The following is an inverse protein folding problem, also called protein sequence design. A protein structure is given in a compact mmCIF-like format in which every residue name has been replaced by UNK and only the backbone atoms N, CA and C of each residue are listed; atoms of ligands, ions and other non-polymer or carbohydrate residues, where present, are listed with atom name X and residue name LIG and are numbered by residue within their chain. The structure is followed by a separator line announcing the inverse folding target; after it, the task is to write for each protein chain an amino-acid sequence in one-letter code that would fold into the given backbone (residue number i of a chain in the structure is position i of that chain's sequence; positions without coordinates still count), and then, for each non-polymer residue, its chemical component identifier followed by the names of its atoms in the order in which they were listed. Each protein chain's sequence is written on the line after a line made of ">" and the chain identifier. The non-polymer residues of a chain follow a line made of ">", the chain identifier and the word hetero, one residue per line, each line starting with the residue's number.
data_IF_137693049388
#
_entry.id   IF_137693049388
#
_cell.length_a   1.000
_cell.length_b   1.000
_cell.length_c   1.000
_cell.angle_alpha   90.00
_cell.angle_beta   90.00
_cell.angle_gamma   90.00
#
_symmetry.space_group_name_H-M   'P 1'
#
loop_
_entity.id
_entity.type
_entity.pdbx_description
1 polymer ?
#
# COMPACT_ATOMS: atom_id res chain seq x y z
N UNK A 1 20.13 -30.34 -7.58
CA UNK A 1 19.04 -29.77 -8.61
C UNK A 1 17.61 -30.58 -8.11
N UNK A 2 17.59 -31.86 -8.50
CA UNK A 2 16.20 -32.54 -8.53
C UNK A 2 15.52 -32.52 -6.77
N UNK A 3 16.53 -32.53 -5.43
CA UNK A 3 16.48 -32.70 -4.07
C UNK A 3 15.58 -31.15 -3.98
N UNK A 4 16.67 -29.78 -4.43
CA UNK A 4 15.77 -29.04 -4.06
C UNK A 4 14.57 -28.36 -4.65
N UNK A 5 14.07 -29.25 -6.01
CA UNK A 5 12.80 -28.92 -6.71
C UNK A 5 11.66 -29.61 -5.97
N UNK A 6 11.99 -30.86 -5.26
CA UNK A 6 11.08 -31.64 -4.36
C UNK A 6 10.91 -30.79 -3.17
N UNK A 7 11.65 -30.43 -2.31
CA UNK A 7 11.48 -29.68 -1.43
C UNK A 7 10.85 -28.36 -1.58
N UNK A 8 10.77 -27.65 -2.84
CA UNK A 8 10.23 -26.37 -2.79
C UNK A 8 8.87 -27.03 -2.95
N UNK A 9 8.44 -27.77 -4.00
CA UNK A 9 7.41 -28.68 -4.49
C UNK A 9 6.47 -28.92 -3.10
N UNK A 10 7.07 -29.62 -2.13
CA UNK A 10 6.71 -30.21 -0.91
C UNK A 10 5.93 -29.05 -0.02
N UNK A 11 7.16 -28.16 0.20
CA UNK A 11 6.38 -26.79 0.77
C UNK A 11 5.47 -25.84 0.36
N UNK A 12 5.03 -25.77 -1.87
CA UNK A 12 4.00 -25.13 -2.00
C UNK A 12 2.63 -25.92 -1.86
N UNK A 13 3.01 -27.12 -1.68
CA UNK A 13 1.67 -28.58 -1.28
C UNK A 13 1.17 -28.26 0.23
N UNK A 14 1.46 -27.38 1.32
CA UNK A 14 1.59 -27.60 2.84
C UNK A 14 0.66 -26.04 2.92
N UNK A 15 1.18 -25.07 1.94
CA UNK A 15 0.29 -23.66 1.74
C UNK A 15 -0.96 -23.68 1.38
N UNK A 16 -1.22 -24.51 0.73
CA UNK A 16 -2.83 -24.62 0.03
C UNK A 16 -3.81 -24.89 1.20
N UNK A 17 -3.55 -24.48 2.69
CA UNK A 17 -4.43 -24.68 3.82
C UNK A 17 -4.42 -22.86 4.27
N UNK A 18 -3.56 -22.06 3.55
CA UNK A 18 -4.03 -20.74 3.88
C UNK A 18 -5.75 -20.55 3.88
N UNK A 19 -5.91 -20.72 5.08
CA UNK A 19 -7.70 -20.62 5.17
C UNK A 19 -7.82 -19.38 4.81
N UNK A 20 -8.98 -19.17 3.65
CA UNK A 20 -9.89 -17.81 3.40
C UNK A 20 -10.24 -17.28 4.90
N UNK A 21 -8.96 -15.92 4.98
CA UNK A 21 -9.35 -15.75 6.36
C UNK A 21 -10.64 -15.49 6.87
N UNK A 22 -11.51 -16.00 7.24
CA UNK A 22 -12.64 -15.42 7.69
C UNK A 22 -12.10 -14.38 8.97
N UNK A 23 -12.93 -13.39 8.95
CA UNK A 23 -12.66 -12.07 9.46
C UNK A 23 -13.89 -11.79 10.26
N UNK A 24 -14.05 -13.04 10.96
CA UNK A 24 -15.23 -12.65 12.01
C UNK A 24 -15.44 -11.93 13.41
N UNK A 25 -15.95 -10.39 13.21
CA UNK A 25 -15.86 -9.73 14.30
C UNK A 25 -17.39 -9.94 14.88
N UNK A 26 -16.94 -9.33 15.99
CA UNK A 26 -18.46 -9.10 16.96
C UNK A 26 -19.41 -8.11 16.80
N UNK A 27 -20.35 -8.50 16.44
CA UNK A 27 -21.60 -8.03 15.73
C UNK A 27 -23.18 -8.41 16.09
N UNK A 28 -24.38 -7.74 15.50
CA UNK A 28 -25.28 -8.60 15.61
C UNK A 28 -25.89 -8.07 14.27
N UNK A 29 -27.36 -8.95 13.80
CA UNK A 29 -28.46 -9.09 12.98
C UNK A 29 -29.87 -8.90 13.71
N UNK A 30 -30.54 -8.00 12.93
CA UNK A 30 -31.95 -7.43 13.59
C UNK A 30 -32.95 -8.60 12.30
N UNK A 31 -33.50 -9.15 13.24
CA UNK A 31 -34.17 -10.33 12.21
C UNK A 31 -35.75 -9.50 12.03
N UNK A 32 -36.81 -10.06 10.67
CA UNK A 32 -37.36 -9.23 10.12
C UNK A 32 -38.76 -9.12 11.39
N UNK A 33 -38.82 -9.67 12.15
CA UNK A 33 -39.41 -9.72 13.35
C UNK A 33 -39.15 -8.45 14.58
N UNK A 34 -37.99 -8.03 14.32
CA UNK A 34 -37.01 -7.04 15.13
C UNK A 34 -36.34 -7.33 16.26
N UNK A 35 -36.12 -8.67 16.29
CA UNK A 35 -35.34 -9.20 17.46
C UNK A 35 -33.95 -9.14 17.13
N UNK A 36 -33.18 -8.78 18.17
CA UNK A 36 -31.53 -8.60 18.33
C UNK A 36 -30.87 -9.66 18.39
N UNK A 37 -30.46 -10.30 17.52
CA UNK A 37 -29.58 -11.42 17.31
C UNK A 37 -27.95 -11.29 17.68
N UNK A 38 -27.08 -11.79 18.59
CA UNK A 38 -26.23 -11.15 18.78
C UNK A 38 -24.92 -12.36 18.09
N UNK A 39 -23.74 -12.14 17.36
CA UNK A 39 -23.31 -13.19 17.17
C UNK A 39 -21.59 -12.80 16.57
N UNK A 40 -21.66 -13.23 15.58
CA UNK A 40 -20.34 -12.78 14.72
C UNK A 40 -20.39 -13.16 13.17
N UNK A 41 -19.73 -11.01 12.74
CA UNK A 41 -20.00 -11.22 11.00
C UNK A 41 -18.81 -11.32 10.38
N UNK A 42 -19.06 -12.08 9.36
CA UNK A 42 -17.66 -12.07 8.52
C UNK A 42 -17.45 -11.10 8.32
N UNK A 43 -16.50 -9.93 8.50
CA UNK A 43 -16.46 -8.43 7.90
C UNK A 43 -14.70 -8.48 7.23
N UNK A 44 -15.38 -7.85 5.61
CA UNK A 44 -14.61 -8.32 5.07
C UNK A 44 -13.61 -6.79 4.40
N UNK A 45 -14.30 -5.88 5.84
CA UNK A 45 -13.55 -4.35 5.49
C UNK A 45 -14.24 -3.59 3.49
N UNK A 46 -15.48 -3.87 3.35
CA UNK A 46 -16.16 -3.93 1.90
C UNK A 46 -15.67 -2.32 1.70
N UNK A 47 -15.23 -2.11 0.48
CA UNK A 47 -15.20 -1.19 -0.15
C UNK A 47 -16.54 -0.87 -1.13
N UNK A 48 -17.23 -1.87 -1.35
CA UNK A 48 -18.86 -1.34 -1.90
C UNK A 48 -19.77 -2.09 -0.66
N UNK A 49 -21.00 -2.02 -0.77
CA UNK A 49 -22.06 -2.06 0.11
C UNK A 49 -22.08 -3.52 0.15
N UNK A 50 -21.97 -4.71 1.17
CA UNK A 50 -22.25 -6.22 1.06
C UNK A 50 -23.85 -6.74 0.19
N UNK A 51 -23.81 -6.99 -0.50
CA UNK A 51 -25.25 -7.96 -0.77
C UNK A 51 -25.34 -8.72 0.15
N UNK A 52 -24.29 -9.89 0.49
CA UNK A 52 -25.28 -11.10 1.83
C UNK A 52 -23.85 -10.14 2.19
N UNK A 53 -24.17 -11.41 3.75
CA UNK A 53 -23.05 -11.24 4.80
C UNK A 53 -23.21 -12.54 5.31
N UNK A 54 -21.78 -12.99 6.00
CA UNK A 54 -22.29 -14.24 6.81
C UNK A 54 -22.21 -14.20 8.48
N UNK A 55 -22.91 -14.53 8.84
CA UNK A 55 -23.49 -14.83 10.34
C UNK A 55 -23.38 -15.91 11.10
N UNK A 56 -22.67 -15.79 12.50
CA UNK A 56 -22.81 -16.98 12.92
C UNK A 56 -23.12 -16.61 14.66
N UNK A 57 -24.26 -17.29 15.49
CA UNK A 57 -23.76 -17.33 16.96
C UNK A 57 -22.99 -18.10 17.71
N UNK A 58 -22.71 -18.03 18.52
CA UNK A 58 -21.34 -18.48 19.37
C UNK A 58 -21.65 -20.06 19.38
N UNK A 59 -22.85 -20.47 19.38
CA UNK A 59 -23.39 -21.75 19.75
C UNK A 59 -23.04 -22.74 17.90
N UNK A 60 -22.92 -21.84 16.98
CA UNK A 60 -23.00 -22.26 15.72
C UNK A 60 -21.90 -22.58 15.25
N UNK A 61 -21.75 -23.97 14.75
CA UNK A 61 -20.32 -24.36 14.13
C UNK A 61 -20.18 -23.63 12.66
N UNK A 62 -21.45 -23.60 12.04
CA UNK A 62 -21.54 -23.12 10.45
C UNK A 62 -22.09 -21.90 10.57
N UNK A 63 -21.77 -21.04 9.37
CA UNK A 63 -21.84 -19.37 8.85
C UNK A 63 -23.41 -19.74 8.26
N UNK A 64 -24.54 -18.91 9.12
CA UNK A 64 -25.81 -18.44 7.89
C UNK A 64 -25.45 -17.11 6.95
N UNK A 65 -25.64 -17.47 5.58
CA UNK A 65 -25.61 -16.30 4.70
C UNK A 65 -27.01 -15.69 4.78
N UNK A 66 -27.09 -14.28 5.08
CA UNK A 66 -27.77 -13.54 5.16
C UNK A 66 -28.09 -12.08 3.69
N UNK A 67 -29.09 -12.00 3.16
CA UNK A 67 -29.28 -10.95 1.93
C UNK A 67 -30.44 -9.42 2.94
N UNK A 68 -30.27 -8.27 2.13
CA UNK A 68 -31.17 -7.36 2.49
C UNK A 68 -32.64 -7.78 2.81
N UNK A 69 -32.70 -9.19 2.47
CA UNK A 69 -34.21 -9.23 2.08
C UNK A 69 -34.71 -10.27 3.82
N UNK A 70 -33.23 -10.80 4.07
CA UNK A 70 -33.58 -11.50 4.90
C UNK A 70 -33.94 -11.42 6.62
N UNK A 71 -32.98 -9.81 6.71
CA UNK A 71 -32.52 -9.49 7.96
C UNK A 71 -33.46 -7.55 7.58
N UNK A 72 -33.69 -7.15 8.68
CA UNK A 72 -33.90 -5.91 8.90
C UNK A 72 -32.59 -4.48 8.16
N UNK A 73 -31.55 -5.36 9.04
CA UNK A 73 -29.90 -4.88 9.07
C UNK A 73 -28.80 -5.22 10.32
N UNK A 74 -28.04 -5.25 10.23
CA UNK A 74 -26.59 -5.78 10.82
C UNK A 74 -26.00 -4.62 11.36
N UNK A 75 -24.73 -4.47 12.54
CA UNK A 75 -23.94 -3.80 13.06
C UNK A 75 -22.77 -5.00 12.91
N UNK A 76 -21.52 -4.53 12.71
CA UNK A 76 -20.34 -4.34 12.81
C UNK A 76 -19.33 -3.72 12.84
N UNK A 77 -18.18 -3.48 13.35
CA UNK A 77 -17.29 -2.53 12.92
C UNK A 77 -17.66 -0.65 13.35
N UNK A 78 -18.77 -1.04 14.31
CA UNK A 78 -19.07 0.51 14.25
C UNK A 78 -20.25 0.87 13.70
N UNK A 79 -20.35 0.37 12.61
CA UNK A 79 -21.36 0.48 11.88
C UNK A 79 -22.42 -0.56 11.68
N UNK A 80 -23.52 0.37 11.36
CA UNK A 80 -25.24 -0.17 10.98
C UNK A 80 -25.23 -0.14 9.52
N UNK A 81 -25.58 -0.78 9.19
CA UNK A 81 -26.25 -1.47 7.86
C UNK A 81 -27.67 -1.44 7.69
N UNK A 82 -28.55 -0.91 6.99
CA UNK A 82 -29.77 -0.72 7.16
C UNK A 82 -30.53 -1.51 5.88
N UNK A 83 -31.40 -2.91 5.69
CA UNK A 83 -31.98 -2.95 4.65
C UNK A 83 -32.63 -2.50 3.87
N UNK A 84 -32.88 -1.85 2.93
CA UNK A 84 -33.74 -1.54 2.17
C UNK A 84 -34.28 -1.93 0.77
N UNK A 85 -35.21 -1.58 0.24
CA UNK A 85 -35.30 -1.15 -0.98
C UNK A 85 -35.01 0.21 -1.45
N UNK A 86 -34.54 0.21 -2.55
CA UNK A 86 -34.77 1.73 -3.46
C UNK A 86 -34.37 1.46 -4.40
N UNK A 87 -34.28 2.91 -5.15
CA UNK A 87 -34.41 3.07 -6.52
C UNK A 87 -33.03 3.81 -6.91
N UNK A 88 -31.99 3.09 -8.02
CA UNK A 88 -31.15 3.94 -7.92
C UNK A 88 -30.93 4.24 -9.41
N UNK A 89 -30.36 5.04 -9.67
CA UNK A 89 -29.51 5.62 -11.41
C UNK A 89 -28.71 4.47 -11.73
N UNK A 90 -28.46 3.71 -12.47
CA UNK A 90 -27.65 2.51 -12.91
C UNK A 90 -26.87 3.66 -14.22
N UNK A 91 -27.37 4.59 -14.33
CA UNK A 91 -26.59 5.10 -15.62
C UNK A 91 -24.92 4.87 -15.09
N UNK A 92 -23.98 5.29 -16.36
CA UNK A 92 -22.62 5.43 -16.32
C UNK A 92 -22.32 6.45 -15.50
N UNK A 93 -21.35 6.25 -14.77
CA UNK A 93 -20.91 7.59 -13.65
C UNK A 93 -19.03 7.78 -13.85
N UNK A 94 -18.54 7.27 -14.72
CA UNK A 94 -16.86 7.01 -14.41
C UNK A 94 -16.84 7.87 -15.84
N UNK A 95 -15.90 8.82 -15.87
CA UNK A 95 -15.29 9.76 -17.01
C UNK A 95 -15.21 8.85 -17.98
N UNK A 96 -15.10 8.88 -19.51
CA UNK A 96 -14.84 8.22 -20.21
C UNK A 96 -15.79 7.34 -20.81
N UNK A 97 -17.00 7.23 -19.88
CA UNK A 97 -18.23 6.31 -20.29
C UNK A 97 -19.35 6.71 -19.70
N UNK A 98 -19.82 8.07 -20.10
CA UNK A 98 -20.73 8.98 -19.78
C UNK A 98 -22.16 8.85 -20.59
N UNK A 99 -22.39 8.98 -20.56
CA UNK A 99 -24.26 9.01 -21.93
C UNK A 99 -23.88 10.07 -22.00
N UNK A 100 -24.93 11.02 -23.17
CA UNK A 100 -25.34 11.92 -23.73
C UNK A 100 -26.63 12.35 -23.08
N UNK A 101 -27.13 11.47 -22.93
CA UNK A 101 -28.87 11.66 -22.42
C UNK A 101 -28.54 11.99 -20.58
N UNK A 102 -29.72 13.31 -20.49
CA UNK A 102 -29.96 13.41 -19.45
C UNK A 102 -30.87 12.88 -18.61
N UNK A 103 -31.52 11.42 -19.18
CA UNK A 103 -32.80 10.96 -18.41
C UNK A 103 -31.88 9.88 -17.70
N UNK A 104 -32.64 9.49 -16.59
CA UNK A 104 -31.92 8.45 -15.45
C UNK A 104 -32.28 7.40 -15.61
N UNK A 105 -31.68 6.35 -15.65
CA UNK A 105 -31.73 4.68 -15.92
C UNK A 105 -31.79 4.44 -14.63
N UNK A 106 -33.49 4.00 -14.26
CA UNK A 106 -33.89 3.77 -12.73
C UNK A 106 -34.06 2.38 -12.26
N UNK A 107 -33.47 2.24 -11.78
CA UNK A 107 -33.36 0.57 -11.08
C UNK A 107 -34.31 0.20 -9.79
N UNK A 108 -35.02 -0.25 -9.57
CA UNK A 108 -35.40 -0.61 -7.69
C UNK A 108 -34.31 -2.18 -7.50
N UNK A 109 -33.61 -2.00 -6.40
CA UNK A 109 -32.55 -3.03 -5.79
C UNK A 109 -32.97 -2.82 -4.04
N UNK A 110 -33.27 -3.99 -3.72
CA UNK A 110 -32.95 -4.36 -2.30
C UNK A 110 -30.98 -4.75 -1.64
N UNK A 111 -30.76 -3.77 -0.98
CA UNK A 111 -29.54 -3.82 -0.47
C UNK A 111 -29.24 -3.28 0.82
N UNK A 112 -28.01 -3.38 1.03
CA UNK A 112 -27.66 -2.94 2.54
C UNK A 112 -26.99 -1.37 2.62
N UNK A 113 -27.79 -0.16 3.04
CA UNK A 113 -27.57 1.04 3.24
C UNK A 113 -26.63 1.11 4.22
N UNK A 114 -25.63 1.56 4.49
CA UNK A 114 -24.30 2.02 5.25
C UNK A 114 -25.24 3.33 5.98
N UNK A 115 -25.34 3.34 7.26
CA UNK A 115 -25.85 4.61 8.18
C UNK A 115 -24.64 5.77 8.52
N UNK A 116 -24.94 6.53 7.89
CA UNK A 116 -23.80 7.87 7.97
C UNK A 116 -23.91 8.84 8.97
N UNK A 117 -25.31 8.93 9.36
CA UNK A 117 -26.13 10.01 9.95
C UNK A 117 -27.19 9.04 10.90
N UNK A 118 -27.17 8.56 11.68
CA UNK A 118 -28.63 8.18 12.39
C UNK A 118 -29.33 9.62 13.38
N UNK A 119 -30.70 9.18 13.24
CA UNK A 119 -31.51 10.49 14.27
C UNK A 119 -33.13 10.75 12.90
N UNK A 120 -33.61 12.10 13.67
CA UNK A 120 -34.64 12.28 12.75
C UNK A 120 -34.45 12.12 11.76
N UNK A 121 -33.44 12.89 10.98
CA UNK A 121 -33.16 13.09 9.55
C UNK A 121 -31.78 12.21 9.37
N UNK A 122 -32.11 11.02 9.09
CA UNK A 122 -30.98 10.04 8.97
C UNK A 122 -30.19 10.00 7.38
N UNK A 123 -28.97 9.46 7.16
CA UNK A 123 -28.53 9.93 5.93
C UNK A 123 -27.43 8.76 5.65
N UNK A 124 -28.31 7.97 4.47
CA UNK A 124 -27.43 6.58 4.15
C UNK A 124 -26.57 6.63 3.13
N UNK A 125 -25.95 5.36 2.75
CA UNK A 125 -25.03 5.47 1.77
C UNK A 125 -24.84 3.87 0.93
N UNK A 126 -24.46 3.82 -0.04
CA UNK A 126 -24.46 3.08 -1.09
C UNK A 126 -23.74 3.22 -2.02
N UNK A 127 -22.16 2.57 -1.87
CA UNK A 127 -21.33 2.22 -2.78
C UNK A 127 -21.73 1.00 -4.02
N UNK A 128 -22.49 0.69 -5.08
CA UNK A 128 -22.72 -0.17 -5.57
C UNK A 128 -21.57 -0.67 -6.56
N UNK A 129 -22.33 -1.99 -7.43
CA UNK A 129 -21.79 -2.92 -7.87
C UNK A 129 -20.49 -2.57 -8.80
N UNK A 130 -20.99 -1.15 -9.36
CA UNK A 130 -19.85 -0.48 -10.30
C UNK A 130 -19.09 0.66 -10.06
N UNK A 131 -19.17 0.55 -8.86
CA UNK A 131 -18.39 1.74 -7.56
C UNK A 131 -18.64 2.81 -7.69
N UNK A 132 -20.78 3.13 -7.93
CA UNK A 132 -20.94 4.75 -8.09
C UNK A 132 -22.05 4.50 -6.70
N UNK A 133 -21.94 5.94 -6.30
CA UNK A 133 -22.13 6.54 -4.86
C UNK A 133 -23.32 6.85 -5.26
N UNK A 134 -24.12 6.47 -4.20
CA UNK A 134 -25.63 6.82 -3.90
C UNK A 134 -25.84 7.29 -2.77
N UNK A 135 -26.44 8.82 -2.26
CA UNK A 135 -26.97 8.89 -0.76
C UNK A 135 -28.45 8.82 -0.62
N UNK A 136 -28.80 8.74 0.06
CA UNK A 136 -30.64 8.33 0.84
C UNK A 136 -30.88 9.17 2.20
N UNK A 137 -32.11 9.43 1.98
CA UNK A 137 -32.40 10.67 3.08
C UNK A 137 -33.61 9.53 3.33
N UNK A 138 -34.34 9.54 5.07
CA UNK A 138 -35.71 8.94 5.20
C UNK A 138 -36.58 10.27 4.56
N UNK A 139 -37.59 9.51 3.93
CA UNK A 139 -38.61 10.27 3.28
C UNK A 139 -39.60 10.37 4.40
N UNK A 140 -41.01 11.02 3.99
CA UNK A 140 -41.66 12.31 5.09
C UNK A 140 -42.74 10.45 5.42
N UNK A 141 -43.01 9.80 5.04
CA UNK A 141 -43.48 8.55 5.20
C UNK A 141 -42.25 6.92 5.82
N UNK A 142 -41.14 7.64 6.14
CA UNK A 142 -40.71 6.63 6.17
C UNK A 142 -39.62 5.57 5.70
N UNK A 143 -39.96 5.98 3.95
CA UNK A 143 -39.22 5.01 2.61
C UNK A 143 -38.06 5.93 2.77
N UNK A 144 -37.17 5.32 2.04
CA UNK A 144 -35.91 6.03 1.67
C UNK A 144 -35.94 6.25 0.19
N UNK A 145 -35.42 7.46 0.45
CA UNK A 145 -35.45 8.45 -1.03
C UNK A 145 -34.08 8.73 -1.33
N UNK A 146 -33.99 8.51 -2.49
CA UNK A 146 -32.63 8.75 -3.18
C UNK A 146 -32.51 10.24 -3.26
N UNK A 147 -30.98 10.82 -3.17
CA UNK A 147 -30.97 11.90 -3.25
C UNK A 147 -30.48 12.02 -5.20
N UNK A 148 -30.80 12.79 -6.14
CA UNK A 148 -30.18 11.68 -7.27
C UNK A 148 -29.26 13.15 -7.36
N UNK A 149 -28.41 12.70 -8.07
CA UNK A 149 -27.21 13.16 -8.98
C UNK A 149 -26.95 11.76 -10.18
N UNK A 150 -26.75 12.74 -11.56
CA UNK A 150 -26.24 12.42 -12.25
C UNK A 150 -25.10 13.57 -13.11
N UNK A 151 -24.56 12.57 -13.60
CA UNK A 151 -23.14 13.71 -14.62
C UNK A 151 -23.61 12.77 -15.89
N UNK A 152 -23.38 13.95 -17.03
CA UNK A 152 -23.67 13.22 -18.63
C UNK A 152 -22.73 14.07 -19.42
N UNK A 153 -22.74 13.15 -20.56
CA UNK A 153 -21.96 14.46 -21.77
C UNK A 153 -23.28 15.18 -22.27
N UNK A 154 -22.85 16.73 -22.67
CA UNK A 154 -23.04 17.48 -23.63
C UNK A 154 -22.31 18.07 -24.53
N UNK A 155 -22.28 18.31 -25.76
CA UNK A 155 -21.61 19.15 -26.86
C UNK A 155 -21.97 20.77 -26.90
N UNK A 156 -20.86 21.77 -26.15
CA UNK A 156 -20.82 22.72 -26.20
C UNK A 156 -20.11 22.99 -27.43
N UNK A 157 -20.35 23.51 -28.59
CA UNK A 157 -19.11 24.35 -29.73
C UNK A 157 -18.45 22.73 -30.24
N UNK A 158 -18.56 21.65 -30.51
CA UNK A 158 -18.16 21.25 -30.76
C UNK A 158 -17.11 20.01 -30.14
N UNK A 159 -17.04 20.77 -28.40
CA UNK A 159 -16.27 19.84 -27.58
C UNK A 159 -16.81 19.09 -26.69
N UNK A 160 -17.27 18.01 -26.40
CA UNK A 160 -17.60 17.19 -25.29
C UNK A 160 -16.97 17.72 -23.36
N UNK A 161 -18.09 18.19 -22.92
CA UNK A 161 -17.97 19.00 -21.66
C UNK A 161 -18.91 17.80 -20.71
N UNK A 162 -18.79 17.98 -19.69
CA UNK A 162 -19.78 16.94 -18.65
C UNK A 162 -20.21 17.71 -17.78
N UNK A 163 -21.55 17.85 -17.74
CA UNK A 163 -22.76 18.62 -16.77
C UNK A 163 -22.92 17.70 -16.29
N UNK A 164 -22.93 18.35 -14.95
CA UNK A 164 -23.91 17.62 -13.93
C UNK A 164 -25.35 18.31 -13.04
N UNK A 165 -26.34 17.26 -12.99
CA UNK A 165 -27.67 17.58 -12.68
C UNK A 165 -27.74 16.98 -11.09
N UNK A 166 -27.47 18.54 -10.45
CA UNK A 166 -27.60 18.24 -8.89
C UNK A 166 -28.91 18.26 -8.26
N UNK A 167 -30.11 17.55 -8.15
CA UNK A 167 -31.56 17.32 -8.22
C UNK A 167 -31.34 18.01 -6.49
N UNK A 168 -30.34 16.61 -6.27
CA UNK A 168 -30.11 16.49 -4.92
C UNK A 168 -30.26 17.52 -3.80
N UNK A 169 -29.35 18.77 -4.56
CA UNK A 169 -29.27 20.28 -3.54
C UNK A 169 -30.91 21.04 -3.18
N UNK A 170 -32.02 20.45 -4.30
CA UNK A 170 -33.28 20.92 -3.95
C UNK A 170 -34.00 20.06 -2.86
N UNK A 171 -33.72 18.83 -3.20
CA UNK A 171 -34.09 17.60 -1.97
C UNK A 171 -33.61 17.84 -0.60
N UNK A 172 -32.38 18.20 -0.78
CA UNK A 172 -31.78 18.22 0.76
C UNK A 172 -32.11 19.86 1.29
N UNK A 173 -32.72 20.98 0.06
CA UNK A 173 -32.94 22.29 0.95
C UNK A 173 -34.64 22.25 1.17
N UNK A 174 -35.46 20.93 0.58
CA UNK A 174 -36.55 20.42 1.40
C UNK A 174 -36.70 19.93 2.30
N UNK A 175 -35.83 19.12 2.08
CA UNK A 175 -35.61 17.95 3.62
C UNK A 175 -34.80 18.08 4.96
N UNK A 176 -34.28 19.67 4.99
CA UNK A 176 -33.47 20.53 6.14
C UNK A 176 -33.89 21.66 6.24
N UNK A 177 -35.32 22.03 5.62
CA UNK A 177 -35.98 23.35 5.91
C UNK A 177 -36.35 24.09 6.96
N UNK A 178 -36.19 23.04 8.17
CA UNK A 178 -36.16 23.63 9.82
C UNK A 178 -34.88 24.22 10.17
N UNK A 179 -33.66 24.77 9.65
CA UNK A 179 -32.82 24.94 9.82
C UNK A 179 -32.17 26.58 8.71
N UNK A 180 -32.61 27.66 8.81
CA UNK A 180 -32.40 28.67 8.27
C UNK A 180 -31.16 29.21 7.69
N UNK A 181 -30.38 28.96 8.53
CA UNK A 181 -28.59 29.26 8.13
C UNK A 181 -28.34 28.32 6.99
N UNK A 182 -28.67 26.82 7.08
CA UNK A 182 -28.34 25.60 6.32
C UNK A 182 -28.06 26.13 4.42
N UNK A 183 -28.66 26.89 3.82
CA UNK A 183 -29.52 26.77 2.70
C UNK A 183 -28.50 27.61 2.00
N UNK A 184 -27.03 28.11 2.16
CA UNK A 184 -26.06 28.73 1.63
C UNK A 184 -24.62 27.00 1.69
N UNK A 185 -25.09 26.41 2.75
CA UNK A 185 -24.09 25.28 3.09
C UNK A 185 -25.02 24.00 2.22
N UNK A 186 -25.75 24.13 1.71
CA UNK A 186 -26.53 23.02 0.72
C UNK A 186 -26.14 23.55 -0.31
N UNK A 187 -26.01 24.69 -1.03
CA UNK A 187 -25.91 24.82 -2.38
C UNK A 187 -23.91 24.53 -2.65
N UNK A 188 -23.15 24.53 -1.32
CA UNK A 188 -21.89 24.46 -1.56
C UNK A 188 -21.48 23.13 -1.21
N UNK A 189 -22.49 21.84 -1.37
CA UNK A 189 -22.59 20.69 -0.44
C UNK A 189 -22.04 20.10 -2.26
N UNK A 190 -20.82 19.53 -2.36
CA UNK A 190 -20.88 18.09 -2.84
C UNK A 190 -21.32 17.10 -2.72
N UNK A 191 -21.87 16.63 -3.73
CA UNK A 191 -22.31 15.22 -3.57
C UNK A 191 -21.05 13.76 -3.55
N UNK A 192 -20.52 13.96 -2.23
CA UNK A 192 -19.52 13.10 -1.42
C UNK A 192 -19.50 12.88 -0.21
N UNK A 193 -19.43 11.75 0.17
CA UNK A 193 -19.34 10.95 1.33
C UNK A 193 -18.68 12.27 2.69
N UNK A 194 -17.70 13.22 2.11
CA UNK A 194 -17.49 13.89 3.30
C UNK A 194 -18.53 15.55 2.97
N UNK A 195 -18.60 15.91 2.14
CA UNK A 195 -19.58 17.18 1.81
C UNK A 195 -20.64 16.68 2.45
N UNK A 196 -21.63 15.46 2.06
CA UNK A 196 -22.93 15.39 2.44
C UNK A 196 -22.47 14.94 4.23
N UNK A 197 -21.99 14.20 5.35
CA UNK A 197 -21.76 13.84 6.74
C UNK A 197 -21.50 15.17 7.45
N UNK A 198 -20.66 16.21 6.39
CA UNK A 198 -20.25 17.62 7.09
C UNK A 198 -21.88 18.24 6.88
N UNK A 199 -22.48 18.18 5.84
CA UNK A 199 -23.65 19.39 5.62
C UNK A 199 -24.85 18.39 6.95
N UNK A 200 -24.63 17.39 7.51
CA UNK A 200 -25.80 16.83 8.60
C UNK A 200 -25.36 17.05 9.89
N UNK A 201 -23.81 17.29 9.89
CA UNK A 201 -23.34 17.70 11.17
C UNK A 201 -23.80 19.28 11.50
N UNK A 202 -23.32 19.92 10.43
CA UNK A 202 -24.06 21.70 10.37
C UNK A 202 -25.77 21.34 10.76
N UNK A 203 -26.26 20.69 10.08
CA UNK A 203 -27.88 20.25 10.52
C UNK A 203 -28.45 20.20 11.94
N UNK A 204 -27.53 19.14 12.36
CA UNK A 204 -27.66 18.57 13.85
C UNK A 204 -26.92 20.10 14.73
N UNK A 205 -26.29 20.42 14.46
CA UNK A 205 -25.65 21.58 15.43
C UNK A 205 -26.36 22.69 15.29
N UNK A 206 -26.97 23.35 14.33
CA UNK A 206 -28.05 24.11 14.17
C UNK A 206 -29.37 23.89 14.52
N UNK A 207 -30.26 22.68 14.59
CA UNK A 207 -30.82 22.16 15.46
C UNK A 207 -30.62 22.49 16.64
N UNK A 208 -29.62 22.35 17.42
CA UNK A 208 -29.21 21.89 18.76
C UNK A 208 -30.15 20.31 19.14
N UNK A 209 -30.28 19.37 17.95
CA UNK A 209 -29.80 17.95 18.29
C UNK A 209 -28.82 17.44 18.44
N UNK A 210 -29.08 16.14 19.30
CA UNK A 210 -28.31 15.20 19.31
C UNK A 210 -28.03 13.80 18.15
N UNK A 211 -26.66 14.08 17.64
CA UNK A 211 -27.25 12.86 16.15
C UNK A 211 -26.71 11.64 16.96
N UNK A 212 -27.57 10.56 16.98
CA UNK A 212 -27.27 9.03 17.53
C UNK A 212 -26.30 8.21 17.16
N UNK A 213 -25.66 8.15 15.60
CA UNK A 213 -24.11 7.83 15.21
C UNK A 213 -23.92 8.67 13.95
N UNK A 214 -22.71 9.10 14.31
CA UNK A 214 -22.17 10.09 12.90
C UNK A 214 -20.74 9.26 12.17
N UNK A 215 -21.10 8.10 11.52
CA UNK A 215 -20.07 7.70 10.57
C UNK A 215 -19.01 8.51 10.23
N UNK A 216 -17.79 8.22 10.83
CA UNK A 216 -16.82 8.97 10.26
C UNK A 216 -15.89 8.19 9.77
N UNK A 217 -15.81 8.80 8.28
CA UNK A 217 -14.67 7.81 6.84
C UNK A 217 -13.42 7.71 7.46
N UNK A 218 -13.04 6.12 7.89
CA UNK A 218 -12.37 5.88 8.05
C UNK A 218 -10.64 6.47 7.25
N UNK A 219 -9.76 6.89 7.44
CA UNK A 219 -8.39 7.40 7.00
C UNK A 219 -7.27 6.41 6.61
N UNK A 220 -6.88 6.67 5.79
CA UNK A 220 -5.74 5.45 5.30
C UNK A 220 -4.95 5.48 6.38
N UNK A 221 -4.79 4.79 7.09
CA UNK A 221 -3.34 4.21 8.32
C UNK A 221 -2.19 4.34 7.72
N UNK A 222 -1.19 5.50 8.16
CA UNK A 222 0.26 5.63 8.15
C UNK A 222 0.82 5.87 9.05
N UNK A 223 2.49 5.15 9.08
CA UNK A 223 3.46 5.27 9.28
C UNK A 223 4.58 5.90 9.39
N UNK A 224 5.59 6.90 10.02
CA UNK A 224 6.83 7.21 10.01
C UNK A 224 7.85 5.94 10.65
N UNK A 225 8.92 6.00 10.54
CA UNK A 225 10.08 5.27 10.70
C UNK A 225 11.26 6.13 11.18
N UNK A 226 12.23 5.83 11.58
CA UNK A 226 13.41 5.63 11.65
C UNK A 226 14.21 4.66 11.90
N UNK A 227 15.40 4.30 10.43
CA UNK A 227 15.78 3.35 10.69
C UNK A 227 17.30 3.02 10.87
N UNK A 228 18.25 2.77 11.30
CA UNK A 228 19.35 2.17 11.65
C UNK A 228 19.48 0.74 11.43
N UNK A 229 20.97 0.40 11.27
CA UNK A 229 21.66 -0.84 11.03
C UNK A 229 22.83 -0.80 10.43
N UNK A 230 23.02 -2.09 10.08
CA UNK A 230 24.40 -2.72 9.21
C UNK A 230 24.06 -2.94 8.41
N UNK A 231 25.09 -3.35 7.24
CA UNK A 231 25.07 -4.24 6.43
C UNK A 231 26.26 -4.90 5.77
N UNK A 232 26.33 -6.02 5.29
CA UNK A 232 27.18 -6.59 4.78
C UNK A 232 27.18 -6.77 3.27
N UNK A 233 28.26 -5.95 2.52
CA UNK A 233 28.20 -6.08 1.21
C UNK A 233 29.19 -6.80 0.45
N UNK A 234 28.82 -7.75 -0.19
CA UNK A 234 29.99 -8.43 -1.34
C UNK A 234 29.87 -8.25 -2.76
N UNK A 235 31.28 -8.04 -3.19
CA UNK A 235 31.33 -7.69 -4.21
C UNK A 235 31.80 -8.77 -5.09
N UNK A 236 31.20 -8.65 -6.47
CA UNK A 236 30.99 -9.87 -7.62
C UNK A 236 31.16 -9.21 -9.09
N UNK A 237 32.70 -9.71 -9.24
CA UNK A 237 33.22 -9.19 -10.81
C UNK A 237 33.13 -10.50 -11.71
N UNK A 238 32.42 -10.38 -13.17
CA UNK A 238 32.63 -11.47 -14.12
C UNK A 238 33.29 -10.59 -15.26
N UNK A 239 34.12 -11.28 -16.34
CA UNK A 239 34.03 -11.03 -17.69
C UNK A 239 35.40 -10.12 -18.04
N UNK A 240 36.00 -9.42 -16.71
CA UNK A 240 37.09 -9.02 -16.94
C UNK A 240 38.48 -9.00 -17.19
N UNK A 241 39.51 -8.85 -18.14
CA UNK A 241 40.76 -8.88 -18.21
C UNK A 241 41.62 -8.26 -17.47
N UNK A 242 40.93 -7.04 -16.54
CA UNK A 242 41.80 -6.34 -16.05
C UNK A 242 41.89 -7.20 -14.30
N UNK A 243 43.37 -7.45 -14.60
CA UNK A 243 43.58 -8.07 -12.81
C UNK A 243 43.35 -7.62 -12.05
N UNK A 244 43.47 -6.44 -11.57
CA UNK A 244 42.82 -5.72 -10.33
C UNK A 244 40.74 -5.86 -10.09
N UNK A 245 40.42 -6.01 -11.08
CA UNK A 245 39.39 -6.20 -10.61
C UNK A 245 38.82 -7.64 -10.46
N UNK A 246 39.25 -8.72 -11.06
CA UNK A 246 39.49 -10.23 -10.44
C UNK A 246 39.97 -10.24 -9.03
N UNK A 247 40.91 -9.55 -8.80
CA UNK A 247 41.65 -9.82 -7.43
C UNK A 247 40.32 -9.13 -6.71
N UNK A 248 39.62 -8.59 -6.73
CA UNK A 248 38.56 -8.28 -5.43
C UNK A 248 37.40 -8.90 -5.43
N UNK A 249 37.18 -10.10 -6.43
CA UNK A 249 35.86 -10.93 -6.62
C UNK A 249 35.88 -11.74 -5.29
N UNK A 250 34.38 -11.58 -4.84
CA UNK A 250 34.48 -11.91 -3.78
C UNK A 250 34.88 -11.44 -2.65
N UNK A 251 35.33 -10.46 -2.52
CA UNK A 251 35.89 -9.38 -1.08
C UNK A 251 34.62 -8.43 -0.84
N UNK A 252 34.46 -8.76 0.77
CA UNK A 252 33.22 -8.05 2.05
C UNK A 252 33.38 -6.65 2.22
N UNK A 253 32.53 -5.78 2.55
CA UNK A 253 32.70 -4.94 3.50
C UNK A 253 31.54 -4.74 4.02
N UNK A 254 31.82 -4.46 5.54
CA UNK A 254 30.71 -3.74 6.53
C UNK A 254 30.69 -2.29 6.32
N UNK A 255 29.52 -1.98 6.86
CA UNK A 255 29.06 -0.81 6.58
C UNK A 255 27.66 -0.53 7.91
N UNK A 256 27.91 0.51 7.96
CA UNK A 256 26.38 1.29 9.17
C UNK A 256 25.39 1.77 7.64
N UNK A 257 23.73 1.68 8.10
CA UNK A 257 23.20 2.01 7.27
C UNK A 257 21.81 2.77 8.39
N UNK A 258 21.45 3.94 7.72
CA UNK A 258 20.65 4.69 8.05
C UNK A 258 19.61 5.67 7.40
N UNK A 259 18.16 5.70 8.34
CA UNK A 259 17.16 6.65 7.72
C UNK A 259 15.92 6.67 8.00
N UNK A 260 15.31 6.79 7.22
CA UNK A 260 13.88 7.51 7.32
C UNK A 260 12.77 6.59 6.52
N UNK A 261 11.68 6.23 7.11
CA UNK A 261 10.65 5.25 6.63
C UNK A 261 9.45 5.88 6.45
N UNK A 262 8.66 5.65 5.47
CA UNK A 262 7.21 6.13 5.19
C UNK A 262 6.22 4.93 5.08
N UNK A 263 5.34 4.42 5.47
CA UNK A 263 4.32 3.29 5.23
C UNK A 263 2.81 3.40 4.58
N UNK A 264 2.27 3.26 4.50
CA UNK A 264 1.18 3.29 3.86
C UNK A 264 0.13 2.06 3.83
N UNK A 265 -0.49 1.95 4.68
CA UNK A 265 -1.28 0.64 5.20
C UNK A 265 -3.00 0.70 3.82
N UNK A 266 -2.77 -0.37 3.32
CA UNK A 266 -3.51 -1.00 2.21
C UNK A 266 -5.14 -0.67 2.53
N UNK A 267 -6.30 -0.57 2.65
CA UNK A 267 -7.36 -0.90 3.09
C UNK A 267 -8.13 -2.12 2.53
N UNK A 268 -9.23 -2.42 3.33
CA UNK A 268 -9.60 -3.92 2.91
C UNK A 268 -9.44 -5.62 2.90
N UNK A 269 -7.65 -5.53 3.64
CA UNK A 269 -7.51 -6.86 4.00
C UNK A 269 -6.99 -6.88 5.67
N UNK A 270 -7.24 -5.87 6.63
CA UNK A 270 -7.01 -6.16 7.99
C UNK A 270 -5.73 -5.55 7.95
N UNK A 271 -5.11 -4.28 7.07
CA UNK A 271 -4.26 -3.38 7.16
C UNK A 271 -2.87 -5.00 7.04
N UNK A 272 -2.98 -6.21 6.59
CA UNK A 272 -2.13 -6.83 6.20
C UNK A 272 -0.76 -6.54 5.15
N UNK A 273 -1.74 -5.44 4.27
CA UNK A 273 -0.72 -5.27 3.19
C UNK A 273 -0.65 -3.81 3.08
N UNK A 274 1.28 -3.39 3.08
CA UNK A 274 1.39 -1.73 2.72
C UNK A 274 2.61 -1.62 2.06
N UNK A 275 2.97 -0.35 1.43
CA UNK A 275 3.43 0.11 0.90
C UNK A 275 4.64 1.08 1.72
N UNK A 276 5.71 0.74 1.49
CA UNK A 276 7.37 1.22 2.42
C UNK A 276 7.89 1.73 1.22
N UNK A 277 8.27 3.03 1.79
CA UNK A 277 9.39 3.93 0.67
C UNK A 277 10.38 4.45 1.99
N UNK A 278 11.20 4.23 1.40
CA UNK A 278 12.56 4.04 2.42
C UNK A 278 13.25 5.47 1.97
N UNK A 279 14.31 6.26 2.56
CA UNK A 279 15.49 6.98 2.33
C UNK A 279 16.51 6.56 3.27
N UNK A 280 17.54 5.68 2.70
CA UNK A 280 18.74 5.54 3.40
C UNK A 280 19.90 5.70 2.69
N UNK A 281 20.75 6.40 3.68
CA UNK A 281 22.47 5.98 3.40
C UNK A 281 22.50 4.72 3.60
N UNK A 282 23.57 4.36 2.54
CA UNK A 282 24.58 3.16 2.89
C UNK A 282 25.79 3.50 2.36
N UNK A 283 26.97 2.42 2.58
CA UNK A 283 27.76 2.43 1.66
C UNK A 283 29.09 1.67 1.89
N UNK A 284 29.67 1.02 1.11
CA UNK A 284 30.81 0.37 1.12
C UNK A 284 32.48 -0.13 0.42
N UNK A 285 33.06 0.15 1.18
CA UNK A 285 34.34 0.19 0.68
C UNK A 285 35.11 -1.40 0.75
N UNK A 286 36.03 -1.54 0.23
CA UNK A 286 37.21 -2.76 -0.17
C UNK A 286 38.38 -2.50 -0.21
N UNK A 287 39.33 -2.38 0.65
CA UNK A 287 40.69 -2.06 0.67
C UNK A 287 41.34 -3.39 0.16
N UNK A 288 42.24 -4.18 -0.44
CA UNK A 288 42.92 -5.32 -0.97
C UNK A 288 44.05 -5.04 -1.09
N UNK A 289 45.28 -6.04 -0.82
CA UNK A 289 46.49 -6.02 -1.38
C UNK A 289 46.69 -7.38 -1.76
N UNK A 290 47.17 -7.80 -2.96
CA UNK A 290 47.58 -9.02 -3.22
C UNK A 290 48.67 -8.89 -4.30
N UNK A 291 49.58 -10.25 -4.72
CA UNK A 291 50.38 -9.88 -5.68
C UNK A 291 50.49 -10.80 -6.72
N UNK A 292 50.25 -10.73 -7.98
CA UNK A 292 50.15 -11.27 -9.48
C UNK A 292 51.38 -11.50 -9.74
N UNK A 293 51.93 -12.95 -9.47
CA UNK A 293 53.37 -13.36 -10.32
C UNK A 293 53.15 -13.79 -11.42
N UNK A 294 54.38 -13.14 -12.56
CA UNK A 294 54.38 -13.73 -14.03
C UNK A 294 55.71 -14.98 -13.68
N UNK A 295 56.49 -14.72 -13.09
CA UNK A 295 57.63 -15.45 -13.15
C UNK A 295 58.28 -15.09 -11.97
N UNK A 296 59.42 -15.81 -11.42
CA UNK A 296 60.28 -15.62 -10.76
C UNK A 296 60.64 -13.89 -9.76
N UNK A 297 60.92 -13.54 -11.55
CA UNK A 297 61.33 -12.03 -11.50
C UNK A 297 60.27 -10.89 -12.08
N UNK A 298 59.33 -11.49 -12.35
CA UNK A 298 58.80 -10.76 -12.74
C UNK A 298 56.90 -10.36 -11.62
N UNK A 299 56.80 -9.49 -10.78
CA UNK A 299 55.21 -9.44 -10.66
C UNK A 299 55.09 -8.02 -10.18
N UNK A 300 53.62 -7.83 -10.00
CA UNK A 300 53.20 -6.62 -10.00
C UNK A 300 52.32 -6.93 -8.31
N UNK A 301 52.93 -5.42 -7.31
CA UNK A 301 52.20 -5.83 -6.16
C UNK A 301 51.00 -4.74 -5.82
N UNK A 302 49.58 -5.37 -5.96
CA UNK A 302 48.17 -4.17 -6.04
C UNK A 302 48.41 -3.90 -4.39
N UNK A 303 47.95 -2.62 -4.75
CA UNK A 303 46.71 -2.18 -3.27
C UNK A 303 45.90 -1.66 -4.05
N UNK A 304 44.55 -2.09 -3.86
CA UNK A 304 43.55 -1.30 -4.50
C UNK A 304 42.12 -1.20 -3.56
N UNK A 305 41.90 0.18 -3.78
CA UNK A 305 40.52 0.56 -2.89
C UNK A 305 39.57 1.43 -3.67
N UNK A 306 38.50 0.36 -3.71
CA UNK A 306 37.36 0.74 -4.37
C UNK A 306 35.61 0.65 -3.25
N UNK A 307 35.03 1.53 -3.55
CA UNK A 307 33.67 1.89 -2.81
C UNK A 307 32.74 2.76 -3.13
N UNK A 308 31.74 2.90 -2.69
CA UNK A 308 30.34 3.73 -3.44
C UNK A 308 30.12 3.61 -1.86
N UNK A 309 29.44 5.28 -1.78
CA UNK A 309 28.51 5.75 -0.83
C UNK A 309 26.91 6.51 -1.88
N UNK A 310 26.00 6.03 -1.20
CA UNK A 310 25.20 5.86 -2.00
C UNK A 310 23.73 6.36 -1.17
N UNK A 311 22.68 7.76 -1.22
CA UNK A 311 21.52 7.51 -0.98
C UNK A 311 20.54 6.88 -1.80
N UNK A 312 20.09 5.83 -1.12
CA UNK A 312 19.09 5.24 -2.12
C UNK A 312 17.50 5.05 -1.46
N UNK A 313 16.38 5.12 -2.23
CA UNK A 313 15.04 5.38 -2.22
C UNK A 313 14.62 3.83 -2.80
N UNK A 314 14.55 2.97 -1.27
CA UNK A 314 13.68 1.86 -1.49
C UNK A 314 12.45 1.92 -1.25
N UNK A 315 11.52 1.13 -2.40
CA UNK A 315 10.01 0.86 -2.74
C UNK A 315 9.71 -0.59 -2.33
N UNK A 316 9.48 -1.01 -1.19
CA UNK A 316 8.75 -2.10 -1.05
C UNK A 316 7.45 -2.60 -0.74
N UNK A 317 6.92 -3.83 -1.29
CA UNK A 317 4.97 -4.15 -0.77
C UNK A 317 5.73 -4.87 0.58
N UNK A 318 4.99 -4.56 1.82
CA UNK A 318 5.00 -6.03 2.48
C UNK A 318 3.86 -6.32 3.05
N UNK A 319 3.96 -7.45 3.32
CA UNK A 319 2.89 -8.63 3.97
C UNK A 319 3.13 -8.58 5.39
N UNK A 320 1.88 -8.33 6.58
CA UNK A 320 2.12 -8.28 7.17
C UNK A 320 1.46 -10.09 8.55
N UNK A 321 1.95 -10.81 8.96
CA UNK A 321 0.92 -11.24 9.66
C UNK A 321 1.11 -11.97 10.74
N UNK A 322 0.63 -12.42 11.65
CA UNK A 322 0.79 -12.44 13.32
C UNK A 322 -0.25 -11.54 14.20
N UNK A 323 -0.07 -12.39 15.51
CA UNK A 323 -1.05 -11.96 16.49
C UNK A 323 -0.87 -10.31 16.72
N UNK A 324 -1.70 -9.39 17.69
CA UNK A 324 -1.65 -8.10 18.39
C UNK A 324 -0.50 -7.55 19.01
N UNK A 325 0.77 -8.48 19.87
CA UNK A 325 1.64 -8.36 19.83
C UNK A 325 3.12 -8.42 19.39
N UNK A 326 3.00 -9.50 18.32
CA UNK A 326 4.39 -9.77 17.52
C UNK A 326 4.08 -10.19 16.28
N UNK A 327 4.15 -9.21 14.97
CA UNK A 327 3.88 -9.20 13.96
C UNK A 327 5.25 -9.35 13.00
N UNK A 328 5.20 -10.26 12.51
CA UNK A 328 5.71 -10.67 11.10
C UNK A 328 5.88 -10.33 9.68
N UNK A 329 6.75 -10.21 9.15
CA UNK A 329 6.75 -9.20 8.11
C UNK A 329 7.82 -9.68 6.93
N UNK A 330 7.10 -9.73 5.62
CA UNK A 330 7.53 -10.39 4.26
C UNK A 330 7.85 -9.01 3.20
N UNK A 331 8.71 -8.97 3.09
CA UNK A 331 9.07 -7.50 2.01
C UNK A 331 9.85 -8.08 1.04
N UNK A 332 9.22 -7.30 -0.70
CA UNK A 332 9.78 -7.52 -1.58
C UNK A 332 9.78 -6.20 -2.26
N UNK A 333 10.53 -5.91 -2.57
CA UNK A 333 10.61 -4.39 -3.77
C UNK A 333 11.81 -3.76 -4.16
N UNK A 334 12.24 -2.86 -4.71
CA UNK A 334 13.25 -2.48 -5.43
C UNK A 334 13.84 -1.24 -4.63
N UNK A 335 15.43 -1.22 -5.04
CA UNK A 335 16.14 0.15 -4.55
C UNK A 335 16.32 1.09 -5.57
N UNK A 336 16.67 2.35 -5.27
CA UNK A 336 17.91 2.49 -6.72
C UNK A 336 18.53 3.49 -5.85
N UNK A 337 19.69 3.85 -6.06
CA UNK A 337 20.88 4.72 -5.02
C UNK A 337 21.14 5.41 -6.06
N UNK A 338 21.10 6.63 -5.50
CA UNK A 338 22.41 7.38 -6.02
C UNK A 338 23.16 7.82 -5.72
N UNK A 339 24.35 7.30 -6.28
CA UNK A 339 25.78 7.61 -5.56
C UNK A 339 26.71 8.70 -5.71
N UNK A 340 26.94 9.39 -4.17
CA UNK A 340 26.92 10.31 -3.50
C UNK A 340 28.71 10.33 -3.91
N UNK A 341 29.54 9.58 -3.50
CA UNK A 341 31.26 9.43 -3.34
C UNK A 341 31.28 7.95 -3.82
N UNK A 342 31.93 8.12 -4.48
CA UNK A 342 32.81 6.98 -5.23
C UNK A 342 34.56 6.93 -4.83
N UNK A 343 35.15 5.39 -4.48
CA UNK A 343 36.67 5.52 -3.75
C UNK A 343 36.78 4.61 -5.51
N UNK A 344 37.65 4.93 -5.50
CA UNK A 344 38.27 4.35 -6.90
C UNK A 344 39.76 4.56 -7.22
N UNK A 345 40.84 3.84 -6.63
CA UNK A 345 42.23 3.88 -6.85
C UNK A 345 43.09 2.16 -6.73
N UNK A 346 43.87 1.71 -7.92
CA UNK A 346 44.74 1.29 -8.23
C UNK A 346 45.80 1.70 -8.08
N UNK A 347 46.83 1.04 -6.73
CA UNK A 347 48.02 1.78 -6.70
C UNK A 347 48.74 -0.10 -7.28
N UNK A 348 49.65 -0.14 -8.52
CA UNK A 348 49.99 -0.81 -8.78
C UNK A 348 52.08 -1.13 -9.19
N UNK A 349 52.85 -1.68 -8.54
CA UNK A 349 53.77 -1.87 -8.15
C UNK A 349 53.97 -2.95 -8.83
N UNK A 350 54.86 -2.44 -10.55
CA UNK A 350 55.65 -3.58 -11.13
C UNK A 350 56.82 -3.83 -10.78
N UNK A 351 57.55 -5.25 -10.73
CA UNK A 351 59.02 -5.82 -10.20
C UNK A 351 59.12 -6.65 -11.51
N UNK A 352 60.38 -5.79 -12.68
CA UNK A 352 60.77 -6.20 -13.03
C UNK A 352 62.73 -6.85 -13.09
N UNK A 353 62.76 -7.77 -12.42
CA UNK A 353 64.15 -8.22 -12.20
C UNK A 353 64.55 -7.51 -10.47
N UNK A 354 65.50 -6.28 -11.17
CA UNK A 354 66.00 -5.17 -10.17
C UNK A 354 65.35 -4.27 -9.83
N UNK A 355 64.46 -3.53 -11.06
CA UNK A 355 63.62 -2.26 -11.54
C UNK A 355 62.64 -2.99 -10.72
N UNK A 356 61.91 -1.70 -10.11
CA UNK A 356 60.52 -1.23 -9.58
C UNK A 356 60.04 0.07 -9.75
N UNK A 357 58.88 -0.06 -10.76
CA UNK A 357 57.84 0.84 -11.04
C UNK A 357 56.76 1.18 -10.02
N UNK A 358 56.32 1.99 -9.82
CA UNK A 358 54.64 2.24 -8.99
C UNK A 358 53.86 2.91 -10.24
N UNK A 359 52.54 2.64 -10.10
CA UNK A 359 51.35 3.63 -11.26
C UNK A 359 50.36 3.61 -10.37
N UNK A 360 49.78 4.49 -10.22
CA UNK A 360 48.26 4.60 -9.49
C UNK A 360 47.66 5.58 -10.72
N UNK A 361 46.25 4.43 -10.60
CA UNK A 361 45.11 4.65 -12.29
C UNK A 361 43.76 4.73 -11.00
N UNK A 362 42.48 4.49 -11.66
CA UNK A 362 41.41 4.12 -11.35
C UNK A 362 41.30 2.49 -11.69
N UNK A 363 40.63 1.83 -11.07
CA UNK A 363 40.53 0.45 -10.95
C UNK A 363 39.41 -0.12 -12.12
N UNK A 364 38.21 1.17 -12.01
CA UNK A 364 37.39 1.53 -13.66
C UNK A 364 37.25 2.98 -13.89
N UNK A 365 37.06 3.01 -15.31
CA UNK A 365 37.06 4.74 -15.77
C UNK A 365 35.96 5.39 -14.76
N UNK A 366 36.25 6.45 -15.28
CA UNK A 366 35.14 7.56 -14.71
C UNK A 366 33.48 7.50 -15.36
N UNK A 367 34.35 7.47 -16.82
CA UNK A 367 33.41 7.64 -17.59
C UNK A 367 32.04 6.26 -17.71
N UNK A 368 32.78 5.11 -17.52
CA UNK A 368 32.39 3.89 -17.60
C UNK A 368 31.26 3.50 -15.58
N UNK A 369 31.37 4.16 -15.13
CA UNK A 369 31.17 3.97 -13.32
C UNK A 369 29.42 4.50 -13.74
N UNK A 370 28.77 3.83 -13.18
CA UNK A 370 27.18 4.30 -13.18
C UNK A 370 27.03 5.02 -12.46
N UNK A 371 26.27 6.30 -12.42
CA UNK A 371 25.85 7.50 -11.30
C UNK A 371 24.51 6.36 -10.63
N UNK A 372 24.09 5.59 -10.70
CA UNK A 372 22.45 5.18 -10.08
C UNK A 372 22.49 3.57 -10.02
N UNK A 373 22.34 2.92 -9.49
CA UNK A 373 22.49 1.73 -8.98
C UNK A 373 21.22 1.29 -8.69
N UNK A 374 20.52 0.41 -9.57
CA UNK A 374 19.02 -0.58 -9.33
C UNK A 374 19.36 -1.61 -8.48
N UNK A 375 18.36 -1.85 -8.31
CA UNK A 375 18.67 -3.48 -7.06
C UNK A 375 17.11 -4.22 -6.89
N UNK A 376 17.30 -5.20 -6.74
CA UNK A 376 15.61 -6.01 -6.26
C UNK A 376 16.05 -6.15 -4.65
N UNK A 377 15.24 -6.24 -3.86
CA UNK A 377 14.96 -6.43 -2.39
C UNK A 377 13.97 -7.04 -2.04
N UNK A 378 14.67 -7.97 -1.06
CA UNK A 378 13.89 -9.12 -0.03
C UNK A 378 14.59 -9.32 1.18
N UNK A 379 13.18 -9.15 1.96
CA UNK A 379 13.53 -9.27 3.58
C UNK A 379 11.96 -10.08 4.10
N UNK A 380 12.81 -10.22 5.85
CA UNK A 380 11.92 -11.00 6.30
C UNK A 380 12.48 -10.52 7.81
N UNK A 381 11.25 -10.04 8.74
CA UNK A 381 11.25 -9.41 9.68
C UNK A 381 10.26 -9.49 11.11
N UNK A 382 10.66 -8.91 12.07
CA UNK A 382 9.94 -9.36 13.16
C UNK A 382 9.50 -7.82 13.85
N UNK A 383 8.36 -7.50 13.94
CA UNK A 383 8.02 -6.18 14.84
C UNK A 383 7.18 -6.69 16.55
N UNK A 384 7.69 -5.76 17.25
CA UNK A 384 7.16 -6.24 18.72
C UNK A 384 6.62 -3.78 19.08
N UNK A 385 5.37 -4.21 18.97
CA UNK A 385 5.16 -2.42 19.43
C UNK A 385 5.40 -1.64 18.09
N UNK A 386 6.39 -0.67 18.71
CA UNK A 386 6.48 0.43 17.88
C UNK A 386 8.20 0.04 17.01
N UNK A 387 8.72 -1.15 17.60
CA UNK A 387 10.04 -1.40 17.26
C UNK A 387 10.00 -2.53 15.99
N UNK A 388 10.78 -3.07 15.52
CA UNK A 388 10.79 -3.87 14.42
C UNK A 388 12.53 -3.74 13.42
N UNK A 389 12.76 -5.09 13.87
CA UNK A 389 13.98 -6.04 13.81
C UNK A 389 13.75 -6.64 11.79
N UNK A 390 14.75 -6.21 11.26
CA UNK A 390 14.61 -6.74 9.48
C UNK A 390 15.75 -7.68 9.22
N UNK A 391 15.85 -8.59 8.82
CA UNK A 391 16.90 -8.97 7.50
C UNK A 391 16.27 -9.04 6.40
N UNK A 392 17.47 -8.01 5.30
CA UNK A 392 16.81 -7.80 3.66
C UNK A 392 18.41 -8.39 3.22
N UNK A 393 17.88 -8.91 1.81
CA UNK A 393 18.85 -9.17 1.14
C UNK A 393 18.38 -8.40 -0.13
N UNK A 394 19.57 -7.33 -0.72
CA UNK A 394 19.88 -6.63 -1.83
C UNK A 394 20.25 -7.03 -3.18
N UNK A 395 20.48 -7.35 -4.08
CA UNK A 395 20.94 -7.99 -5.33
C UNK A 395 21.11 -6.55 -6.12
N UNK A 396 22.29 -5.79 -6.64
CA UNK A 396 22.42 -4.32 -7.51
C UNK A 396 22.57 -5.06 -8.82
N UNK A 397 22.19 -4.59 -9.99
CA UNK A 397 22.60 -4.49 -10.68
C UNK A 397 24.05 -3.80 -11.50
N UNK A 398 24.76 -4.42 -12.45
CA UNK A 398 26.04 -3.76 -12.90
C UNK A 398 26.14 -2.47 -12.58
N UNK A 399 27.40 -2.40 -11.97
CA UNK A 399 27.93 -0.65 -11.43
C UNK A 399 28.76 0.00 -12.78
N UNK A 400 28.91 -0.78 -13.61
CA UNK A 400 30.04 -0.50 -15.01
C UNK A 400 29.43 -0.64 -16.17
N UNK A 401 29.42 0.38 -17.11
CA UNK A 401 28.88 0.13 -18.66
C UNK A 401 29.81 -0.23 -19.17
N UNK A 402 30.82 -0.56 -19.07
CA UNK A 402 31.87 -1.19 -20.07
C UNK A 402 31.63 -2.52 -20.48
N UNK A 403 31.77 -2.88 -21.52
CA UNK A 403 31.60 -4.06 -22.56
C UNK A 403 32.28 -4.89 -21.91
N UNK A 404 31.68 -5.95 -21.71
CA UNK A 404 32.26 -7.12 -21.43
C UNK A 404 32.68 -7.38 -19.88
N UNK A 405 32.68 -6.09 -19.05
CA UNK A 405 32.31 -6.52 -18.19
C UNK A 405 31.54 -6.54 -16.75
N UNK A 406 31.15 -7.14 -16.05
CA UNK A 406 30.13 -7.15 -14.74
C UNK A 406 30.68 -7.09 -13.73
N UNK A 407 29.99 -5.83 -12.71
CA UNK A 407 30.48 -5.52 -11.85
C UNK A 407 29.44 -5.64 -10.41
N UNK A 408 28.76 -6.31 -9.43
CA UNK A 408 27.71 -5.98 -8.84
C UNK A 408 28.23 -6.43 -7.53
N UNK A 409 26.83 -6.03 -6.37
CA UNK A 409 26.88 -6.20 -5.20
C UNK A 409 25.80 -6.93 -5.05
N UNK A 410 25.77 -7.24 -3.86
CA UNK A 410 24.68 -8.43 -3.09
C UNK A 410 25.02 -8.03 -1.52
N UNK A 411 23.99 -7.24 -0.81
CA UNK A 411 24.14 -7.16 0.08
C UNK A 411 22.83 -7.77 0.87
N UNK A 412 23.62 -7.81 2.29
CA UNK A 412 22.44 -8.39 3.44
C UNK A 412 22.54 -7.53 4.42
N UNK A 413 21.05 -6.91 4.95
CA UNK A 413 21.38 -5.40 6.03
C UNK A 413 20.86 -6.34 6.95
N UNK A 414 21.14 -5.89 8.17
CA UNK A 414 20.59 -6.27 9.12
C UNK A 414 19.68 -4.81 10.11
N UNK A 415 18.58 -4.47 10.01
CA UNK A 415 17.88 -3.44 10.21
C UNK A 415 17.26 -3.02 11.46
N UNK A 416 17.36 -2.19 12.13
CA UNK A 416 16.18 -1.91 13.79
C UNK A 416 15.42 -0.71 13.00
N UNK A 417 14.13 -0.63 13.42
CA UNK A 417 13.46 0.62 13.03
C UNK A 417 12.30 1.03 13.76
N UNK A 418 12.33 1.55 14.34
CA UNK A 418 10.98 2.44 15.23
C UNK A 418 9.95 3.51 14.74
N UNK A 419 8.71 3.11 14.61
CA UNK A 419 7.71 3.77 14.18
C UNK A 419 7.40 4.32 15.12
N UNK A 420 6.65 6.04 14.80
CA UNK A 420 5.97 7.04 15.15
C UNK A 420 4.68 6.84 15.54
#
# INVERSE_FOLDING_TARGET
>A
MRLLFLFILCTTLFVSTVFAQDNFTSGYILSLKGDTIRGTINYQQWDKNPTAISFKTQNEAAATIYSSRDIKGFFVNDSYYKAATVTIDTSAYTDGQLSYSRAYELKTVSAFLLTLVSGEKSLFYLKDGKSKIHFFITGVDGTIATLNHKRFYVDLQGRRNIVESKEYVGQLKQYLNDCSDIESKIDATNYTWSGMVALFKLYYNCRHLDAGTIKVKEKTKTALSIIGGVSLSKFNSAGSNLIPLSLIDKQTSASITGGVGFEIFFKGNGNAWSLINEAIYNAYTINHKATYTKSNDIRTNYDISFGNSFIKINNMLRYTFGGNKISWYLNAGIANGVVISTRNRVVAEDVFYTTTTTTTKALVSADNLRKIETSILFGVGVGYKKYAVQVRNEMSSSLTDAIGQHASTNKIYLVLSYGF
#
